data_IF_168377357258
#
_entry.id   IF_168377357258
#
_cell.length_a   1.000
_cell.length_b   1.000
_cell.length_c   1.000
_cell.angle_alpha   90.00
_cell.angle_beta   90.00
_cell.angle_gamma   90.00
#
_symmetry.space_group_name_H-M   'P 1'
#
loop_
_entity.id
_entity.type
_entity.pdbx_description
1 polymer ?
#
# COMPACT_ATOMS: atom_id res chain seq x y z
N UNK A 1 -41.29 -43.69 -11.88
CA UNK A 1 -39.72 -43.54 -12.23
C UNK A 1 -39.35 -42.09 -12.12
N UNK A 2 -39.01 -41.82 -10.59
CA UNK A 2 -38.85 -40.19 -10.07
C UNK A 2 -37.08 -40.10 -10.04
N UNK A 3 -37.09 -38.84 -11.32
CA UNK A 3 -35.83 -38.16 -11.86
C UNK A 3 -35.55 -37.21 -10.51
N UNK A 4 -34.34 -37.83 -9.80
CA UNK A 4 -33.86 -37.16 -9.12
C UNK A 4 -32.89 -35.99 -9.45
N UNK A 5 -32.68 -34.56 -9.78
CA UNK A 5 -32.07 -33.58 -10.27
C UNK A 5 -31.21 -33.07 -9.61
N UNK A 6 -30.25 -33.88 -9.19
CA UNK A 6 -29.00 -33.50 -8.85
C UNK A 6 -28.51 -31.97 -9.12
N UNK A 7 -28.60 -31.16 -7.93
CA UNK A 7 -27.85 -29.42 -8.24
C UNK A 7 -26.87 -29.65 -7.74
N UNK A 8 -25.55 -29.64 -8.66
CA UNK A 8 -24.33 -29.37 -8.64
C UNK A 8 -24.19 -27.97 -8.04
N UNK A 9 -24.02 -27.86 -6.84
CA UNK A 9 -23.00 -26.53 -6.50
C UNK A 9 -22.00 -26.92 -6.46
N UNK A 10 -21.29 -25.76 -8.08
CA UNK A 10 -19.89 -25.65 -7.77
C UNK A 10 -19.83 -23.94 -6.94
N UNK A 11 -18.61 -24.61 -6.10
CA UNK A 11 -17.96 -23.48 -5.29
C UNK A 11 -17.14 -23.31 -5.86
N UNK A 12 -16.95 -21.90 -6.35
CA UNK A 12 -15.64 -21.42 -6.69
C UNK A 12 -15.12 -20.91 -5.48
N UNK A 13 -14.08 -21.25 -5.59
CA UNK A 13 -13.39 -21.14 -4.56
C UNK A 13 -12.72 -19.36 -5.06
N UNK A 14 -12.83 -18.16 -5.19
CA UNK A 14 -11.91 -17.38 -5.57
C UNK A 14 -10.73 -17.33 -4.51
N UNK A 15 -9.85 -17.54 -4.97
CA UNK A 15 -8.58 -17.58 -4.27
C UNK A 15 -7.76 -15.77 -4.37
N UNK A 16 -8.41 -15.43 -2.87
CA UNK A 16 -8.18 -13.94 -2.77
C UNK A 16 -6.22 -14.08 -2.85
N UNK A 17 -6.14 -13.25 -3.41
CA UNK A 17 -4.49 -13.13 -3.61
C UNK A 17 -4.16 -12.63 -1.97
N UNK A 18 -2.78 -13.57 -1.15
CA UNK A 18 -2.33 -13.38 -0.62
C UNK A 18 -1.77 -12.59 -0.35
N UNK A 19 -2.23 -11.05 0.66
CA UNK A 19 -1.38 -9.79 0.48
C UNK A 19 -0.09 -10.08 1.92
N UNK A 20 0.95 -10.34 0.82
CA UNK A 20 2.20 -10.41 1.65
C UNK A 20 2.98 -8.54 1.84
N UNK A 21 3.75 -8.94 2.66
CA UNK A 21 4.55 -7.70 2.66
C UNK A 21 5.21 -7.20 2.09
N UNK A 22 5.69 -6.17 2.21
CA UNK A 22 6.67 -5.16 1.03
C UNK A 22 7.83 -4.74 2.23
N UNK A 23 8.80 -5.41 1.47
CA UNK A 23 10.13 -4.56 2.23
C UNK A 23 10.71 -3.61 0.85
N UNK A 24 11.55 -2.43 1.71
CA UNK A 24 11.94 -1.44 1.16
C UNK A 24 13.10 -1.22 1.06
N UNK A 25 14.46 -0.73 0.98
CA UNK A 25 15.77 -0.34 1.47
C UNK A 25 16.11 1.04 1.05
N UNK A 26 16.62 2.05 1.72
CA UNK A 26 17.12 2.98 1.75
C UNK A 26 18.37 3.01 1.85
N UNK A 27 18.86 4.14 1.04
CA UNK A 27 20.95 4.43 1.24
C UNK A 27 21.71 3.30 1.19
N UNK A 28 22.52 2.95 1.15
CA UNK A 28 24.05 2.61 1.22
C UNK A 28 24.63 1.83 2.33
N UNK A 29 25.05 1.00 2.62
CA UNK A 29 25.42 0.75 4.44
C UNK A 29 26.94 0.83 3.69
N UNK A 30 28.24 1.69 4.73
CA UNK A 30 28.96 1.90 4.64
C UNK A 30 30.12 0.72 5.60
N UNK A 31 29.39 0.57 6.36
CA UNK A 31 29.97 -0.56 7.23
C UNK A 31 29.01 -1.66 7.27
N UNK A 32 29.73 -2.89 6.90
CA UNK A 32 29.10 -4.10 7.10
C UNK A 32 27.98 -4.44 7.79
N UNK A 33 28.16 -4.10 8.77
CA UNK A 33 26.69 -4.31 9.87
C UNK A 33 25.99 -3.41 10.76
N UNK A 34 25.75 -2.32 10.29
CA UNK A 34 25.54 -0.89 10.49
C UNK A 34 24.00 -0.32 9.78
N UNK A 35 23.30 -1.52 9.76
CA UNK A 35 21.41 -1.62 9.37
C UNK A 35 20.82 -1.29 9.91
N UNK A 36 19.69 -0.48 10.21
CA UNK A 36 18.49 -0.15 11.15
C UNK A 36 17.53 -1.03 10.39
N UNK A 37 16.83 -1.84 10.97
CA UNK A 37 15.59 -2.46 10.51
C UNK A 37 13.99 -1.88 11.15
N UNK A 38 13.13 -1.51 10.44
CA UNK A 38 12.06 -0.97 10.66
C UNK A 38 11.11 -1.51 10.70
N UNK A 39 10.35 -1.98 11.43
CA UNK A 39 8.82 -2.80 11.35
C UNK A 39 7.77 -1.77 11.79
N UNK A 40 6.68 -1.95 10.50
CA UNK A 40 5.34 -1.21 10.63
C UNK A 40 4.52 -2.32 10.19
N UNK A 41 3.07 -1.74 10.99
CA UNK A 41 1.88 -2.72 10.51
C UNK A 41 2.10 -3.97 11.02
N UNK A 42 2.76 -4.94 12.18
CA UNK A 42 2.33 -6.20 12.81
C UNK A 42 1.19 -6.52 13.31
N UNK A 43 0.67 -5.27 13.58
CA UNK A 43 -0.80 -5.39 14.15
C UNK A 43 -1.62 -4.12 13.39
N UNK A 44 -2.71 -4.52 12.18
CA UNK A 44 -3.09 -3.80 11.68
C UNK A 44 -3.96 -3.12 12.08
N UNK A 45 -4.98 -2.67 13.50
CA UNK A 45 -5.03 -1.81 13.60
C UNK A 45 -4.10 -0.30 14.56
N UNK A 46 -3.04 -0.65 13.85
CA UNK A 46 -2.11 0.82 14.44
C UNK A 46 -1.09 0.98 13.29
N UNK A 47 -2.32 2.57 13.08
CA UNK A 47 -1.70 2.83 11.80
C UNK A 47 -0.68 4.17 11.75
N UNK A 48 -0.83 4.63 12.82
CA UNK A 48 0.09 5.45 13.25
C UNK A 48 1.74 4.80 13.04
N UNK A 49 2.15 3.55 13.23
CA UNK A 49 3.32 2.60 13.04
C UNK A 49 3.33 2.80 11.07
N UNK A 50 2.52 1.87 10.63
CA UNK A 50 2.66 1.37 9.22
C UNK A 50 2.36 2.87 8.35
N UNK A 51 1.83 4.12 8.59
CA UNK A 51 2.04 5.40 7.72
C UNK A 51 3.33 5.42 8.16
N UNK A 52 3.92 5.74 9.39
CA UNK A 52 5.26 6.26 9.49
C UNK A 52 6.52 5.31 9.72
N UNK A 53 6.42 4.05 8.96
CA UNK A 53 7.43 3.39 8.37
C UNK A 53 7.46 3.46 6.44
N UNK A 54 6.38 3.63 5.89
CA UNK A 54 5.90 4.12 4.71
C UNK A 54 6.73 5.06 4.17
N UNK A 55 6.56 6.16 5.05
CA UNK A 55 7.13 7.55 4.77
C UNK A 55 8.71 7.03 5.06
N UNK A 56 9.69 6.22 5.52
CA UNK A 56 10.60 6.34 5.14
C UNK A 56 11.22 6.33 4.19
N UNK A 57 10.62 5.39 3.09
CA UNK A 57 10.86 4.45 1.57
C UNK A 57 10.06 5.40 0.80
N UNK A 58 8.97 6.23 0.92
CA UNK A 58 8.54 7.19 -0.64
C UNK A 58 9.60 9.11 0.02
N UNK A 59 9.64 9.47 1.21
CA UNK A 59 9.86 10.93 1.74
C UNK A 59 10.79 11.06 2.79
N UNK A 60 11.58 9.96 2.99
CA UNK A 60 13.39 9.97 3.29
C UNK A 60 14.03 9.48 2.33
N UNK A 61 15.12 10.44 1.66
CA UNK A 61 16.63 9.91 1.48
C UNK A 61 17.93 9.66 2.16
N UNK A 62 18.02 8.59 2.61
CA UNK A 62 19.38 8.07 3.59
C UNK A 62 20.43 8.97 2.43
N UNK A 63 21.40 9.79 3.07
CA UNK A 63 22.47 9.97 2.69
C UNK A 63 23.86 9.38 3.03
N UNK A 64 23.85 9.04 4.16
CA UNK A 64 24.59 7.88 4.72
C UNK A 64 24.18 7.00 5.98
N UNK A 65 24.94 6.00 5.16
CA UNK A 65 24.15 4.76 5.95
C UNK A 65 23.35 3.57 5.35
N UNK A 66 22.05 3.09 6.40
CA UNK A 66 21.45 1.99 5.55
C UNK A 66 20.34 1.63 6.50
N UNK A 67 18.79 1.80 5.60
CA UNK A 67 18.05 1.37 6.32
C UNK A 67 16.94 0.29 5.56
N UNK A 68 16.41 -0.99 5.93
CA UNK A 68 15.74 -1.89 5.56
C UNK A 68 14.27 -1.49 6.55
N UNK A 69 13.51 -1.24 5.59
CA UNK A 69 11.91 -1.15 5.87
C UNK A 69 10.81 -2.03 5.13
N UNK A 70 9.61 -2.83 6.57
CA UNK A 70 8.90 -3.74 6.09
C UNK A 70 7.44 -2.80 7.16
N UNK A 71 7.00 -1.91 6.11
CA UNK A 71 6.04 -0.76 6.28
C UNK A 71 4.57 -1.74 6.89
N UNK A 72 4.05 -2.72 6.62
CA UNK A 72 2.75 -3.52 6.25
C UNK A 72 3.14 -4.84 6.98
N UNK A 73 3.71 -5.47 7.91
CA UNK A 73 3.79 -6.87 8.10
C UNK A 73 2.42 -7.68 7.95
N UNK A 74 1.24 -6.83 8.42
CA UNK A 74 -0.11 -8.30 8.60
C UNK A 74 -1.03 -7.21 7.43
N UNK A 75 -0.01 -7.11 6.40
CA UNK A 75 -1.05 -6.73 5.34
C UNK A 75 -2.42 -6.94 5.44
N UNK A 76 -2.72 -8.01 5.32
CA UNK A 76 -4.32 -8.88 5.51
C UNK A 76 -5.19 -7.89 6.78
N UNK A 77 -4.31 -7.68 7.83
CA UNK A 77 -4.79 -7.50 8.92
C UNK A 77 -5.21 -6.07 8.89
N UNK A 78 -4.44 -4.94 8.31
CA UNK A 78 -4.06 -3.81 7.92
C UNK A 78 -5.45 -3.61 7.52
N UNK A 79 -5.67 -4.52 6.35
CA UNK A 79 -6.95 -3.84 5.23
C UNK A 79 -7.93 -4.04 6.05
N UNK A 80 -7.94 -5.36 6.95
CA UNK A 80 -9.14 -6.07 7.80
C UNK A 80 -9.56 -4.36 8.91
N UNK A 81 -8.62 -3.97 9.08
CA UNK A 81 -8.38 -2.90 10.42
C UNK A 81 -8.45 -3.72 11.67
N UNK A 82 -8.15 -4.91 11.62
CA UNK A 82 -7.64 -6.17 13.13
C UNK A 82 -6.70 -5.95 13.50
N UNK A 83 -5.98 -6.40 14.83
CA UNK A 83 -5.04 -6.12 15.48
C UNK A 83 -4.30 -7.34 14.66
N UNK A 84 -5.06 -8.99 14.10
CA UNK A 84 -4.71 -9.85 13.74
C UNK A 84 -5.22 -11.07 12.77
N UNK A 85 -5.14 -11.62 11.77
CA UNK A 85 -6.31 -11.81 11.20
C UNK A 85 -6.45 -13.41 11.82
N UNK A 86 -4.86 -13.84 12.10
CA UNK A 86 -5.06 -15.03 12.05
C UNK A 86 -4.10 -15.40 13.84
N UNK A 87 -4.92 -14.46 14.41
CA UNK A 87 -4.52 -14.02 15.94
C UNK A 87 -3.52 -12.89 16.14
N UNK A 88 -2.67 -12.76 16.91
CA UNK A 88 -1.80 -11.89 17.14
C UNK A 88 -0.13 -12.33 16.64
N UNK A 89 -0.02 -11.22 15.43
CA UNK A 89 1.41 -11.82 14.33
C UNK A 89 2.69 -11.51 16.08
N UNK A 90 2.38 -10.37 16.78
CA UNK A 90 3.82 -10.24 18.07
C UNK A 90 3.66 -11.26 19.10
N UNK A 91 3.18 -12.12 18.76
CA UNK A 91 3.05 -13.37 19.83
C UNK A 91 3.38 -14.54 19.33
N UNK A 92 4.08 -14.38 18.21
CA UNK A 92 4.51 -15.62 17.27
C UNK A 92 6.08 -15.75 17.04
N UNK A 93 6.83 -15.23 18.09
CA UNK A 93 8.43 -15.38 17.69
C UNK A 93 8.93 -16.35 18.57
N UNK A 94 8.86 -16.67 19.41
CA UNK A 94 9.31 -17.92 20.30
C UNK A 94 9.07 -19.07 19.52
N UNK A 95 7.88 -19.54 19.37
CA UNK A 95 7.74 -20.80 18.16
C UNK A 95 6.49 -20.72 17.64
N UNK A 96 6.41 -21.26 16.28
CA UNK A 96 5.11 -21.04 15.33
C UNK A 96 5.13 -22.72 14.69
N UNK A 97 3.88 -23.03 14.76
CA UNK A 97 3.92 -24.22 13.98
C UNK A 97 3.46 -24.12 12.38
N UNK A 98 4.45 -25.00 11.31
CA UNK A 98 4.18 -24.89 9.95
C UNK A 98 2.82 -25.01 9.86
N UNK A 99 1.97 -25.51 10.49
CA UNK A 99 0.69 -25.55 10.00
C UNK A 99 -0.22 -23.98 10.19
N UNK A 100 0.79 -23.07 10.96
CA UNK A 100 0.20 -21.71 11.42
C UNK A 100 -0.01 -21.06 9.96
N UNK A 101 -1.05 -20.60 9.51
CA UNK A 101 -1.48 -19.37 8.32
C UNK A 101 -0.01 -18.47 8.31
N UNK A 102 0.07 -17.99 9.75
CA UNK A 102 1.55 -16.57 9.19
C UNK A 102 2.56 -17.26 9.32
N UNK A 103 3.12 -18.93 9.23
CA UNK A 103 4.47 -19.47 9.51
C UNK A 103 5.37 -18.61 8.35
N UNK A 104 4.68 -18.47 7.21
CA UNK A 104 5.95 -17.89 5.95
C UNK A 104 6.25 -16.78 6.37
N UNK A 105 5.54 -16.17 6.59
CA UNK A 105 5.47 -14.46 7.06
C UNK A 105 6.19 -14.52 8.37
N UNK A 106 5.98 -14.96 9.17
CA UNK A 106 7.12 -14.47 10.58
C UNK A 106 8.61 -15.15 10.51
N UNK A 107 8.47 -16.87 9.61
CA UNK A 107 9.74 -17.41 8.83
C UNK A 107 10.32 -15.73 8.41
N UNK A 108 9.51 -15.28 7.45
CA UNK A 108 10.66 -14.23 6.74
C UNK A 108 10.70 -13.04 7.27
N UNK A 109 9.82 -12.68 8.23
CA UNK A 109 10.73 -11.83 9.23
C UNK A 109 11.95 -11.98 10.31
N UNK A 110 11.60 -13.20 10.68
CA UNK A 110 12.98 -14.01 11.53
C UNK A 110 14.36 -13.31 10.37
N UNK A 111 14.38 -14.26 8.61
CA UNK A 111 14.95 -13.98 8.03
C UNK A 111 15.68 -12.31 7.90
N UNK A 112 14.80 -11.84 7.71
CA UNK A 112 15.62 -9.97 7.41
C UNK A 112 16.16 -9.43 8.97
N UNK A 113 15.37 -9.82 10.38
CA UNK A 113 16.14 -9.96 11.55
C UNK A 113 17.30 -10.25 11.81
N UNK A 114 17.39 -11.38 11.23
CA UNK A 114 19.24 -11.99 11.42
C UNK A 114 19.94 -11.75 10.14
N UNK A 115 19.98 -11.10 9.31
CA UNK A 115 20.91 -10.49 8.50
C UNK A 115 22.17 -10.04 9.00
N UNK A 116 23.04 -10.08 8.58
CA UNK A 116 24.22 -10.11 9.22
C UNK A 116 24.30 -8.63 9.54
N UNK A 117 23.93 -7.66 8.53
CA UNK A 117 24.35 -6.15 8.56
C UNK A 117 23.61 -5.53 9.22
N UNK A 118 22.19 -5.76 9.75
CA UNK A 118 21.38 -5.67 10.67
C UNK A 118 21.78 -5.69 12.18
N UNK A 119 22.01 -4.57 12.69
CA UNK A 119 22.59 -4.29 14.08
C UNK A 119 21.62 -3.57 15.38
N UNK A 120 20.36 -3.13 14.31
CA UNK A 120 19.40 -2.44 15.22
C UNK A 120 17.76 -2.62 14.33
N UNK A 121 16.67 -3.33 15.37
CA UNK A 121 15.30 -2.80 14.76
C UNK A 121 14.80 -2.50 15.55
N UNK A 122 13.48 -1.32 15.03
CA UNK A 122 12.55 -0.67 15.54
C UNK A 122 11.17 -1.38 15.35
N UNK A 123 10.45 -1.64 16.04
CA UNK A 123 9.10 -1.77 15.90
C UNK A 123 8.06 -1.03 16.39
N UNK A 124 6.98 -0.65 15.22
CA UNK A 124 6.57 0.35 15.84
C UNK A 124 5.26 0.23 16.10
N UNK A 125 4.30 0.74 16.60
CA UNK A 125 3.31 0.63 17.47
C UNK A 125 2.19 1.57 17.85
N UNK A 126 1.00 1.51 17.43
CA UNK A 126 0.35 2.51 18.54
C UNK A 126 -1.01 1.68 19.51
N UNK A 127 -0.38 2.27 20.96
CA UNK A 127 -0.83 1.52 22.22
C UNK A 127 -2.16 2.36 22.76
N UNK A 128 -3.02 1.61 23.67
CA UNK A 128 -4.45 2.63 24.32
C UNK A 128 -3.27 3.39 25.23
N UNK A 129 -4.17 4.40 25.40
CA UNK A 129 -3.50 5.32 26.67
C UNK A 129 -2.75 5.91 26.46
N UNK A 130 -1.91 6.60 27.84
CA UNK A 130 -0.35 6.66 27.87
C UNK A 130 0.41 6.27 28.99
N UNK A 131 1.17 5.42 28.51
CA UNK A 131 1.59 4.93 29.70
C UNK A 131 2.48 6.30 30.54
N UNK A 132 2.26 5.77 31.63
CA UNK A 132 2.97 6.78 33.35
C UNK A 132 3.52 5.79 33.78
N UNK A 133 4.84 6.01 34.60
CA UNK A 133 5.25 5.34 35.60
C UNK A 133 4.14 4.87 36.57
N UNK A 134 3.41 6.56 37.26
CA UNK A 134 2.66 5.79 38.39
C UNK A 134 1.23 6.03 37.78
N UNK A 135 0.27 5.52 38.54
CA UNK A 135 -1.02 5.46 38.17
C UNK A 135 -1.51 6.76 38.68
N UNK A 136 -2.23 7.54 37.07
CA UNK A 136 -2.89 8.58 37.86
C UNK A 136 -4.54 8.68 37.40
N UNK A 137 -5.35 8.01 35.79
CA UNK A 137 -6.16 7.54 36.18
C UNK A 137 -6.18 6.37 34.83
N UNK A 138 -7.91 5.80 34.60
CA UNK A 138 -7.79 4.77 33.49
C UNK A 138 -7.00 5.13 32.47
N UNK A 139 -6.97 6.14 32.02
CA UNK A 139 -6.16 6.40 30.45
C UNK A 139 -4.23 6.47 30.66
N UNK A 140 -3.76 6.88 32.20
CA UNK A 140 -2.51 7.63 32.04
C UNK A 140 -2.59 6.39 33.35
N UNK A 141 -1.62 5.28 32.97
CA UNK A 141 -1.05 4.44 34.02
C UNK A 141 -0.07 3.53 33.60
N UNK A 142 0.64 2.18 34.75
CA UNK A 142 2.17 1.70 33.82
C UNK A 142 0.94 0.25 33.22
N UNK A 143 -0.27 0.20 32.73
CA UNK A 143 -0.79 -0.58 32.34
C UNK A 143 -1.25 -0.08 30.76
N UNK A 144 -0.59 0.83 30.47
CA UNK A 144 -1.44 1.77 28.87
C UNK A 144 -0.03 1.05 28.44
N UNK A 145 0.31 1.59 27.10
CA UNK A 145 1.66 1.60 26.24
C UNK A 145 1.62 2.93 25.52
N UNK A 146 0.88 3.36 25.20
CA UNK A 146 0.66 4.55 23.96
C UNK A 146 1.92 5.66 24.70
N UNK A 147 2.38 6.22 24.02
CA UNK A 147 3.52 7.00 24.13
C UNK A 147 4.95 6.99 25.14
N UNK A 148 5.57 5.52 24.74
CA UNK A 148 6.11 5.33 24.88
C UNK A 148 7.17 4.77 24.32
N UNK A 149 8.37 4.43 24.74
CA UNK A 149 9.61 3.82 23.97
C UNK A 149 9.66 2.35 24.90
N UNK A 150 9.89 1.23 24.52
CA UNK A 150 10.07 0.10 25.43
C UNK A 150 11.04 -0.82 24.68
N UNK A 151 11.30 -0.88 25.82
CA UNK A 151 12.82 -1.79 26.04
C UNK A 151 12.24 -3.46 26.38
N UNK A 152 12.96 -4.32 26.39
CA UNK A 152 12.77 -5.78 26.82
C UNK A 152 14.13 -5.85 28.34
N UNK A 153 15.02 -5.29 28.54
CA UNK A 153 16.19 -5.21 29.34
C UNK A 153 16.66 -3.78 29.36
N UNK A 154 17.52 -3.58 30.05
CA UNK A 154 18.52 -2.47 30.25
C UNK A 154 19.78 -2.54 29.32
N UNK A 155 20.11 -3.55 29.33
CA UNK A 155 21.35 -3.78 28.49
C UNK A 155 21.28 -5.51 27.83
N UNK A 156 22.21 -5.51 26.46
CA UNK A 156 22.56 -6.67 26.17
C UNK A 156 23.60 -7.33 25.54
N UNK A 157 24.12 -8.55 25.37
CA UNK A 157 25.49 -8.84 25.22
C UNK A 157 25.31 -8.33 23.17
N UNK A 158 25.39 -7.53 22.98
CA UNK A 158 25.67 -7.14 21.70
C UNK A 158 27.20 -6.52 21.07
N UNK A 159 27.46 -6.86 20.03
CA UNK A 159 28.65 -5.83 19.29
C UNK A 159 28.46 -4.31 19.06
N UNK A 160 27.09 -3.78 18.51
CA UNK A 160 26.78 -2.69 18.55
C UNK A 160 25.80 -2.33 19.68
N UNK A 161 25.03 -1.05 20.01
CA UNK A 161 24.08 -0.82 20.53
C UNK A 161 24.00 -1.59 21.60
N UNK A 162 24.46 -1.96 22.70
CA UNK A 162 23.99 -2.60 23.94
C UNK A 162 23.86 -2.11 25.19
N UNK A 163 23.88 -0.69 25.53
CA UNK A 163 22.80 0.11 26.33
C UNK A 163 21.78 0.42 25.79
N UNK A 164 20.40 -0.54 25.71
CA UNK A 164 19.28 -0.12 25.53
C UNK A 164 18.61 0.91 26.22
N UNK A 165 18.64 1.02 27.45
CA UNK A 165 18.01 1.95 28.39
C UNK A 165 18.78 3.49 28.49
N UNK A 166 20.25 3.63 27.80
CA UNK A 166 20.33 5.01 27.65
C UNK A 166 19.79 5.21 25.86
N UNK A 167 20.18 4.22 25.35
CA UNK A 167 19.48 4.62 24.14
C UNK A 167 18.13 5.14 23.72
N UNK A 168 17.08 4.34 24.27
CA UNK A 168 15.50 4.50 24.63
C UNK A 168 15.22 5.57 25.76
N UNK A 169 16.45 6.36 26.52
CA UNK A 169 16.27 7.67 27.40
C UNK A 169 16.17 8.61 26.66
N UNK A 170 17.13 8.67 25.77
CA UNK A 170 18.04 9.43 24.98
C UNK A 170 16.84 10.09 23.85
N UNK A 171 16.27 8.75 22.94
CA UNK A 171 15.04 9.10 22.63
C UNK A 171 13.98 9.85 22.48
N UNK A 172 13.59 9.18 24.19
CA UNK A 172 12.38 10.04 24.95
C UNK A 172 12.20 10.96 25.13
N UNK A 173 14.03 11.65 25.48
CA UNK A 173 14.06 13.01 25.77
C UNK A 173 13.89 13.55 24.25
N UNK A 174 14.42 13.39 23.68
CA UNK A 174 14.28 13.86 21.73
C UNK A 174 12.81 14.40 21.43
N UNK A 175 11.81 12.93 21.87
CA UNK A 175 10.92 13.11 21.45
C UNK A 175 10.07 14.21 22.30
N UNK A 176 10.13 14.43 23.78
CA UNK A 176 9.61 15.10 24.60
C UNK A 176 9.45 16.52 24.14
N UNK A 177 11.23 16.58 23.29
CA UNK A 177 11.45 18.08 23.18
C UNK A 177 10.38 19.02 22.03
N UNK A 178 10.11 17.84 21.52
CA UNK A 178 9.36 18.44 20.17
C UNK A 178 7.63 17.84 20.37
N UNK A 179 7.28 17.92 21.30
CA UNK A 179 5.86 17.84 21.38
C UNK A 179 4.92 18.97 21.27
N UNK A 180 3.73 18.39 20.72
CA UNK A 180 2.35 19.31 20.44
C UNK A 180 1.75 19.58 21.40
N UNK A 181 1.58 18.79 22.69
CA UNK A 181 0.86 19.29 23.71
C UNK A 181 1.60 18.47 25.01
N UNK A 182 1.64 19.19 26.36
CA UNK A 182 2.71 19.01 27.60
C UNK A 182 2.14 17.47 27.67
N UNK A 183 0.82 16.79 27.68
CA UNK A 183 0.38 15.93 28.09
C UNK A 183 0.49 14.74 27.31
N UNK A 184 1.18 15.01 26.25
CA UNK A 184 1.57 13.87 25.29
C UNK A 184 3.00 13.29 25.71
N UNK A 185 4.15 13.48 27.16
CA UNK A 185 5.38 13.12 27.16
C UNK A 185 4.92 11.65 27.28
N UNK A 186 6.25 11.30 26.58
CA UNK A 186 6.60 9.79 26.02
C UNK A 186 7.52 9.62 27.44
N UNK A 187 7.13 8.02 27.83
CA UNK A 187 8.27 7.39 29.04
C UNK A 187 8.99 6.44 28.20
N UNK A 188 9.98 5.85 29.22
CA UNK A 188 10.68 4.49 28.88
C UNK A 188 10.46 3.84 29.93
N UNK A 189 9.15 2.43 28.82
CA UNK A 189 8.97 1.30 29.89
C UNK A 189 9.81 0.29 29.17
N UNK A 190 10.37 -0.21 30.44
CA UNK A 190 10.93 -1.47 30.78
C UNK A 190 10.70 -2.60 30.94
N UNK A 191 10.03 -3.50 30.13
CA UNK A 191 9.32 -4.58 30.41
C UNK A 191 9.88 -5.56 31.00
N UNK A 192 11.25 -5.92 31.41
CA UNK A 192 11.99 -6.50 32.34
C UNK A 192 11.85 -8.44 31.15
N UNK A 193 11.12 -8.50 30.78
CA UNK A 193 10.58 -9.34 30.19
C UNK A 193 11.18 -10.96 30.39
N UNK A 194 12.76 -10.75 30.48
CA UNK A 194 13.14 -12.26 30.85
C UNK A 194 13.44 -12.32 32.56
N UNK A 195 13.89 -11.22 32.78
CA UNK A 195 13.83 -11.13 34.71
C UNK A 195 12.41 -11.34 35.54
N UNK A 196 11.06 -11.08 34.62
CA UNK A 196 9.95 -10.85 35.22
C UNK A 196 9.09 -12.59 34.54
N UNK A 197 10.00 -13.06 33.68
CA UNK A 197 9.48 -14.38 33.32
C UNK A 197 7.84 -14.21 32.59
N UNK A 198 7.35 -12.78 31.48
CA UNK A 198 6.16 -12.77 30.84
C UNK A 198 6.26 -13.45 29.52
N UNK A 199 5.72 -14.30 30.62
CA UNK A 199 5.06 -15.63 29.38
C UNK A 199 4.46 -14.85 28.11
N UNK A 200 4.03 -13.60 27.66
CA UNK A 200 3.31 -13.04 26.29
C UNK A 200 4.81 -12.46 25.77
N UNK A 201 4.93 -11.50 26.59
CA UNK A 201 6.40 -10.68 26.20
C UNK A 201 7.58 -11.61 25.62
N UNK A 202 8.00 -12.89 26.11
CA UNK A 202 8.56 -14.04 25.55
C UNK A 202 8.62 -14.32 24.30
N UNK A 203 7.40 -13.77 23.54
CA UNK A 203 6.39 -14.21 22.23
C UNK A 203 7.12 -13.45 21.40
N UNK A 204 7.47 -12.14 21.87
CA UNK A 204 7.33 -10.63 21.18
C UNK A 204 8.76 -10.79 19.75
N UNK A 205 8.27 -9.87 18.64
CA UNK A 205 9.07 -9.86 17.92
C UNK A 205 10.32 -8.79 18.71
N UNK A 206 10.29 -8.07 19.74
CA UNK A 206 11.74 -7.17 20.20
C UNK A 206 12.42 -8.45 21.03
N UNK A 207 11.96 -9.61 21.74
CA UNK A 207 12.14 -10.15 22.56
C UNK A 207 12.94 -11.38 21.59
N UNK A 208 12.18 -11.91 20.53
CA UNK A 208 13.68 -12.44 19.71
C UNK A 208 14.75 -11.68 18.78
N UNK A 209 14.56 -10.57 18.57
CA UNK A 209 15.52 -10.01 17.99
C UNK A 209 17.02 -9.59 19.38
N UNK A 210 16.53 -9.26 20.60
CA UNK A 210 17.95 -9.66 21.73
C UNK A 210 17.90 -10.69 22.21
N UNK A 211 17.36 -11.34 21.76
CA UNK A 211 17.72 -13.34 21.84
C UNK A 211 19.01 -13.30 21.09
N UNK A 212 18.95 -12.53 20.23
CA UNK A 212 19.79 -12.96 19.14
C UNK A 212 21.20 -11.40 19.19
N UNK A 213 21.46 -11.22 20.05
CA UNK A 213 22.51 -10.35 20.42
C UNK A 213 22.35 -9.24 19.32
N UNK A 214 20.72 -8.86 19.45
CA UNK A 214 20.76 -7.10 18.33
C UNK A 214 19.71 -6.63 19.06
N UNK A 215 20.28 -5.20 19.27
CA UNK A 215 19.58 -3.99 19.72
C UNK A 215 18.05 -3.94 18.76
N UNK A 216 17.16 -3.56 20.24
CA UNK A 216 15.72 -3.98 19.80
C UNK A 216 14.78 -2.68 20.73
N UNK A 217 13.71 -1.88 19.79
CA UNK A 217 13.05 -1.37 20.21
C UNK A 217 11.71 -1.28 19.58
N UNK A 218 11.00 -1.20 20.74
CA UNK A 218 9.55 -0.69 20.14
C UNK A 218 9.11 0.56 20.91
N UNK A 219 8.15 1.78 19.61
CA UNK A 219 7.77 2.65 20.05
C UNK A 219 6.77 2.69 20.20
N UNK A 220 5.97 3.47 20.75
CA UNK A 220 4.68 3.06 21.07
C UNK A 220 3.63 4.46 21.19
N UNK A 221 2.97 4.74 20.07
CA UNK A 221 2.12 6.15 19.93
C UNK A 221 0.78 5.79 20.43
N UNK A 222 0.02 6.98 21.06
CA UNK A 222 -0.98 6.80 21.96
C UNK A 222 -2.49 6.73 20.83
N UNK A 223 -3.01 5.68 21.06
CA UNK A 223 -4.41 5.30 20.31
C UNK A 223 -5.26 6.39 19.99
N UNK A 224 -4.96 7.31 21.18
CA UNK A 224 -6.34 8.35 21.33
C UNK A 224 -5.54 9.38 20.43
N UNK A 225 -4.87 9.35 20.02
CA UNK A 225 -4.16 10.44 19.53
C UNK A 225 -4.96 10.30 17.79
N UNK A 226 -4.89 11.37 16.73
CA UNK A 226 -4.97 11.55 14.97
C UNK A 226 -3.52 10.76 14.72
N UNK A 227 -4.26 9.76 13.40
CA UNK A 227 -3.01 9.02 12.71
C UNK A 227 -2.00 9.97 12.53
N UNK A 228 -2.32 10.72 11.94
CA UNK A 228 -1.08 12.32 11.70
C UNK A 228 -0.34 12.39 12.95
N UNK A 229 -0.75 12.16 13.75
CA UNK A 229 0.06 12.78 15.11
C UNK A 229 0.69 11.47 15.87
N UNK A 230 0.23 10.29 15.24
CA UNK A 230 0.78 9.33 16.15
C UNK A 230 2.32 9.05 15.02
N UNK A 231 1.52 9.18 13.75
CA UNK A 231 3.04 8.81 12.57
C UNK A 231 4.08 10.14 13.59
N UNK A 232 3.73 11.40 13.27
CA UNK A 232 5.02 12.61 13.67
C UNK A 232 4.99 11.71 14.74
N UNK A 233 5.21 11.33 16.06
CA UNK A 233 5.57 10.58 17.28
C UNK A 233 6.48 9.74 16.78
N UNK A 234 5.76 8.54 16.06
CA UNK A 234 6.83 7.78 15.73
C UNK A 234 7.98 7.87 14.58
N UNK A 235 8.21 9.10 13.85
CA UNK A 235 9.24 9.68 13.02
C UNK A 235 10.45 10.63 13.81
N UNK A 236 9.59 11.09 14.84
CA UNK A 236 10.89 11.46 15.79
C UNK A 236 11.39 10.96 16.36
N UNK A 237 10.85 9.54 17.17
CA UNK A 237 11.78 8.66 17.41
C UNK A 237 12.32 7.52 16.85
N UNK A 238 12.24 7.51 15.47
CA UNK A 238 12.94 6.90 14.55
C UNK A 238 14.17 7.66 14.14
N UNK A 239 14.14 9.10 14.17
CA UNK A 239 14.85 10.37 13.64
C UNK A 239 15.66 10.07 14.35
N UNK A 240 15.81 9.98 16.00
CA UNK A 240 16.72 9.60 16.53
C UNK A 240 17.45 8.55 16.89
N UNK A 241 16.88 7.28 17.01
CA UNK A 241 17.66 6.06 16.04
C UNK A 241 18.47 5.96 15.59
N UNK A 242 18.01 6.60 14.95
CA UNK A 242 18.77 6.69 12.83
C UNK A 242 20.56 7.61 13.25
N UNK A 243 19.73 8.72 14.07
CA UNK A 243 20.97 9.66 14.34
C UNK A 243 22.07 8.61 15.42
N UNK A 244 21.40 7.89 16.13
CA UNK A 244 22.42 7.00 17.19
C UNK A 244 23.50 6.19 16.24
N UNK A 245 22.56 5.05 15.49
CA UNK A 245 22.95 5.02 14.28
C UNK A 245 23.97 5.20 13.77
N UNK A 246 24.45 6.84 13.36
CA UNK A 246 24.97 7.54 12.57
C UNK A 246 24.73 7.49 10.98
N UNK A 247 23.22 6.93 10.95
CA UNK A 247 22.63 7.34 9.67
C UNK A 247 22.01 8.81 9.50
N UNK A 248 22.41 9.32 8.39
CA UNK A 248 22.31 10.80 8.16
C UNK A 248 21.36 10.51 6.90
N UNK A 249 20.46 11.30 6.93
CA UNK A 249 19.12 11.62 6.24
C UNK A 249 18.82 12.90 5.45
N UNK A 250 17.75 13.35 4.73
CA UNK A 250 17.20 14.60 4.49
C UNK A 250 15.53 14.00 4.32
N UNK A 251 14.13 14.77 3.86
CA UNK A 251 12.97 14.52 3.93
C UNK A 251 12.32 15.54 2.70
N UNK A 252 11.36 15.19 2.17
CA UNK A 252 10.82 15.99 0.97
C UNK A 252 9.53 16.58 2.00
N UNK A 253 9.28 17.08 3.21
CA UNK A 253 8.79 16.88 4.32
C UNK A 253 8.88 18.22 5.30
N UNK A 254 8.44 19.02 6.10
CA UNK A 254 8.73 19.70 7.48
C UNK A 254 8.38 18.75 7.80
N UNK A 255 8.82 18.17 9.33
CA UNK A 255 8.36 17.30 10.40
C UNK A 255 8.04 18.36 11.47
N UNK A 256 6.46 17.82 11.14
CA UNK A 256 5.27 18.91 11.65
C UNK A 256 3.92 18.05 11.53
N UNK A 257 3.18 18.22 12.53
CA UNK A 257 1.67 17.15 12.51
C UNK A 257 1.00 17.60 11.06
N UNK A 258 1.33 18.72 10.64
CA UNK A 258 0.77 18.87 9.63
C UNK A 258 1.45 19.03 8.13
N UNK A 259 2.90 18.39 7.88
CA UNK A 259 3.78 18.25 7.03
C UNK A 259 3.22 16.60 6.81
N UNK A 260 3.68 15.53 7.79
CA UNK A 260 2.91 14.47 8.16
C UNK A 260 1.55 14.21 7.78
N UNK A 261 1.00 14.75 7.86
CA UNK A 261 -0.64 14.74 7.19
C UNK A 261 -0.61 14.70 5.78
N UNK A 262 -0.44 16.16 4.60
CA UNK A 262 0.00 16.08 4.02
C UNK A 262 0.94 15.08 3.13
N UNK A 263 2.14 14.68 3.54
CA UNK A 263 2.46 13.02 3.22
C UNK A 263 1.85 12.12 3.31
N UNK A 264 1.42 11.59 4.10
CA UNK A 264 0.40 10.39 4.10
C UNK A 264 -0.46 10.75 3.23
N UNK A 265 -0.98 11.59 3.25
CA UNK A 265 -2.49 12.14 2.08
C UNK A 265 -1.93 12.88 0.48
N UNK A 266 -0.66 12.43 0.41
CA UNK A 266 -0.52 12.65 -1.28
C UNK A 266 -1.03 11.90 -2.11
N UNK A 267 -0.55 12.53 -3.43
CA UNK A 267 -1.71 11.64 -4.05
C UNK A 267 -0.64 10.09 -4.41
N UNK A 268 -1.81 8.99 -4.49
CA UNK A 268 -1.07 8.10 -5.29
C UNK A 268 -1.62 7.78 -6.08
N UNK A 269 -1.35 6.96 -6.83
CA UNK A 269 -1.00 6.11 -8.11
C UNK A 269 -1.60 4.43 -8.55
N UNK A 270 -2.08 3.91 -8.86
CA UNK A 270 -2.75 2.37 -9.43
C UNK A 270 -2.08 2.45 -10.95
N UNK A 271 -1.40 1.13 -11.07
CA UNK A 271 -1.13 1.03 -12.68
C UNK A 271 -1.42 -0.24 -12.77
N UNK A 272 -2.58 -0.68 -13.78
CA UNK A 272 -2.98 -1.94 -13.74
C UNK A 272 -2.30 -2.65 -15.40
N UNK A 273 -2.45 -3.50 -15.51
CA UNK A 273 -1.98 -4.56 -16.68
C UNK A 273 -1.29 -4.18 -17.34
N UNK A 274 0.20 -4.27 -16.54
CA UNK A 274 1.45 -4.02 -17.32
C UNK A 274 1.31 -2.01 -18.03
N UNK A 275 1.23 -1.49 -17.09
CA UNK A 275 0.90 -0.14 -16.61
C UNK A 275 0.18 0.51 -18.05
N UNK A 276 -0.91 -0.37 -18.15
CA UNK A 276 -2.03 0.11 -19.68
C UNK A 276 -2.74 0.74 -19.27
N UNK A 277 -3.42 1.20 -17.76
CA UNK A 277 -4.31 1.76 -17.05
C UNK A 277 -3.51 2.78 -15.52
N UNK A 278 -3.33 3.58 -15.78
CA UNK A 278 -3.74 4.81 -14.49
C UNK A 278 -4.69 4.60 -13.78
N UNK A 279 -4.54 4.89 -12.86
CA UNK A 279 -5.49 5.01 -11.48
C UNK A 279 -5.25 5.97 -10.40
N UNK A 280 -5.61 7.41 -10.63
CA UNK A 280 -4.78 8.63 -10.02
C UNK A 280 -6.01 8.43 -8.48
N UNK A 281 -5.56 8.02 -7.18
CA UNK A 281 -6.51 8.56 -5.99
C UNK A 281 -6.23 9.68 -5.66
N UNK A 282 -6.44 10.66 -6.39
CA UNK A 282 -6.36 12.21 -5.55
C UNK A 282 -7.48 12.56 -5.41
N UNK A 283 -8.27 12.38 -4.19
CA UNK A 283 -9.32 12.51 -3.88
C UNK A 283 -10.55 12.20 -4.91
N UNK A 284 -10.74 10.69 -4.91
CA UNK A 284 -11.44 10.00 -5.62
C UNK A 284 -13.07 9.70 -5.85
N UNK A 285 -13.50 9.33 -6.82
CA UNK A 285 -15.03 9.01 -6.68
C UNK A 285 -15.09 7.66 -5.97
N UNK A 286 -15.79 7.51 -4.96
CA UNK A 286 -16.25 6.05 -4.39
C UNK A 286 -16.45 4.99 -5.35
N UNK A 287 -16.65 5.25 -6.53
CA UNK A 287 -17.17 3.83 -7.60
C UNK A 287 -16.49 4.28 -8.63
N UNK A 288 -15.69 3.88 -9.34
CA UNK A 288 -15.60 3.85 -11.09
C UNK A 288 -15.93 2.67 -11.78
N UNK A 289 -16.75 2.94 -12.89
CA UNK A 289 -17.44 1.86 -13.54
C UNK A 289 -16.55 1.84 -14.73
N UNK A 290 -16.87 0.99 -15.51
CA UNK A 290 -16.04 0.46 -16.50
C UNK A 290 -14.96 0.71 -17.03
N UNK A 291 -14.39 0.48 -16.13
CA UNK A 291 -12.88 0.10 -15.78
C UNK A 291 -12.30 -1.22 -16.94
N UNK A 292 -11.47 -1.43 -17.91
CA UNK A 292 -11.20 -2.18 -19.32
C UNK A 292 -10.46 -2.99 -18.30
N UNK A 293 -10.67 -4.05 -18.20
CA UNK A 293 -10.47 -5.71 -17.68
C UNK A 293 -9.84 -7.05 -18.52
N UNK A 294 -8.85 -7.73 -18.55
CA UNK A 294 -8.49 -8.49 -19.62
C UNK A 294 -9.49 -9.81 -19.43
N UNK A 295 -9.97 -10.31 -20.31
CA UNK A 295 -10.85 -11.57 -20.35
C UNK A 295 -10.38 -13.10 -20.03
N UNK A 296 -8.93 -12.67 -19.86
CA UNK A 296 -8.13 -14.21 -19.98
C UNK A 296 -6.71 -13.74 -19.10
N UNK A 297 -6.41 -12.94 -18.36
CA UNK A 297 -5.55 -12.49 -17.60
C UNK A 297 -5.72 -12.36 -15.69
N UNK A 298 -5.30 -13.09 -15.40
CA UNK A 298 -5.01 -12.30 -13.56
C UNK A 298 -5.23 -10.92 -13.70
N UNK A 299 -5.12 -10.16 -12.54
CA UNK A 299 -5.17 -8.95 -11.72
C UNK A 299 -3.56 -8.71 -11.61
N UNK A 300 -2.84 -8.47 -12.37
CA UNK A 300 -1.61 -7.57 -12.05
C UNK A 300 -1.75 -6.14 -11.99
N UNK A 301 -1.14 -5.53 -11.16
CA UNK A 301 -0.73 -3.99 -10.43
C UNK A 301 0.48 -3.94 -9.69
N UNK A 302 0.63 -2.42 -10.41
CA UNK A 302 1.62 -1.60 -9.34
C UNK A 302 1.19 -0.57 -8.66
N UNK A 303 1.56 -0.08 -7.65
CA UNK A 303 1.19 1.31 -6.73
C UNK A 303 2.58 1.93 -6.42
N UNK A 304 1.92 3.13 -6.39
CA UNK A 304 3.01 4.09 -5.70
C UNK A 304 3.43 4.13 -4.37
N UNK A 305 2.73 3.23 -3.60
CA UNK A 305 2.96 3.06 -2.25
C UNK A 305 2.54 1.83 -1.54
N UNK A 306 3.58 1.41 -1.24
CA UNK A 306 3.43 -0.12 -0.22
C UNK A 306 2.47 -0.05 0.59
N UNK A 307 1.55 0.39 0.84
CA UNK A 307 0.40 0.05 1.52
C UNK A 307 -1.06 0.58 0.63
N UNK A 308 -0.61 0.23 -0.50
CA UNK A 308 -2.23 0.16 -1.20
C UNK A 308 -1.93 -0.71 -2.12
N UNK A 309 -3.35 -1.45 -1.89
CA UNK A 309 -3.88 -2.40 -2.43
C UNK A 309 -5.36 -2.91 -2.86
N UNK A 310 -5.29 -3.52 -4.54
CA UNK A 310 -5.94 -3.91 -5.12
C UNK A 310 -6.72 -4.94 -4.73
N UNK A 311 -8.00 -4.93 -4.23
CA UNK A 311 -8.64 -6.42 -3.83
C UNK A 311 -9.86 -6.39 -4.54
N UNK A 312 -10.11 -8.22 -4.46
CA UNK A 312 -11.24 -8.60 -5.76
C UNK A 312 -12.10 -8.99 -4.71
N UNK A 313 -13.63 -9.02 -4.50
CA UNK A 313 -14.63 -8.87 -4.07
C UNK A 313 -16.05 -9.09 -4.71
N UNK A 314 -16.47 -10.09 -4.76
CA UNK A 314 -17.83 -10.72 -5.52
C UNK A 314 -17.04 -10.11 -7.56
N UNK A 315 -18.09 -9.06 -7.97
CA UNK A 315 -17.76 -9.19 -9.59
C UNK A 315 -17.23 -7.49 -9.56
N UNK A 316 -16.30 -7.30 -8.36
CA UNK A 316 -16.39 -5.67 -8.12
C UNK A 316 -14.51 -5.95 -7.31
N UNK A 317 -13.88 -4.70 -7.75
CA UNK A 317 -12.66 -4.72 -6.80
C UNK A 317 -12.36 -3.69 -6.64
N UNK A 318 -12.29 -2.89 -4.88
CA UNK A 318 -11.82 -2.31 -4.33
C UNK A 318 -10.14 -2.17 -4.04
N UNK A 319 -9.53 -0.69 -4.31
CA UNK A 319 -8.84 0.23 -3.70
C UNK A 319 -8.24 0.23 -2.36
N UNK A 320 -7.44 -0.35 -1.53
CA UNK A 320 -7.33 0.70 -0.51
C UNK A 320 -5.62 1.21 0.04
N UNK A 321 -5.56 1.79 1.11
CA UNK A 321 -4.66 2.47 1.33
C UNK A 321 -4.41 2.35 2.78
N UNK A 322 -3.67 1.45 2.66
CA UNK A 322 -3.44 0.97 4.29
C UNK A 322 -4.76 0.77 4.90
N UNK A 323 -5.16 0.98 6.04
CA UNK A 323 -6.99 0.47 6.47
C UNK A 323 -8.02 1.43 6.41
N UNK A 324 -7.92 2.43 4.69
CA UNK A 324 -8.54 3.62 4.24
C UNK A 324 -9.06 3.19 3.16
N UNK A 325 -10.30 2.94 2.92
CA UNK A 325 -11.12 2.76 1.67
C UNK A 325 -10.49 3.94 0.83
N UNK A 326 -10.62 3.72 -0.51
CA UNK A 326 -10.24 4.55 -1.62
C UNK A 326 -11.32 4.80 -2.63
N UNK A 327 -11.58 3.60 -3.66
CA UNK A 327 -12.65 3.66 -4.56
C UNK A 327 -12.68 2.17 -4.55
N UNK A 328 -14.28 1.70 -5.42
CA UNK A 328 -14.20 0.55 -6.12
C UNK A 328 -14.41 0.18 -7.47
N UNK A 329 -13.67 -0.31 -7.88
CA UNK A 329 -13.84 -0.52 -9.12
C UNK A 329 -14.75 -1.14 -10.13
N UNK A 330 -15.74 -1.37 -11.25
CA UNK A 330 -16.76 -2.04 -12.21
C UNK A 330 -15.94 -2.32 -13.00
N UNK A 331 -15.40 -3.76 -13.35
CA UNK A 331 -14.74 -3.75 -14.73
C UNK A 331 -15.66 -4.12 -15.43
N UNK A 332 -14.93 -3.47 -16.85
CA UNK A 332 -15.47 -3.71 -18.41
C UNK A 332 -14.47 -5.15 -18.77
N UNK A 333 -15.31 -6.25 -18.89
CA UNK A 333 -14.48 -7.17 -19.90
C UNK A 333 -14.14 -7.15 -21.37
N UNK A 334 -12.89 -7.29 -21.69
CA UNK A 334 -12.62 -6.75 -22.54
C UNK A 334 -11.41 -7.37 -23.41
N UNK A 335 -11.31 -8.20 -24.96
CA UNK A 335 -9.85 -8.32 -25.36
C UNK A 335 -9.02 -7.34 -25.44
N UNK A 336 -7.63 -7.53 -24.58
CA UNK A 336 -6.84 -6.73 -24.87
C UNK A 336 -6.15 -6.96 -26.18
N UNK A 337 -5.51 -5.56 -26.93
CA UNK A 337 -4.09 -5.79 -27.94
C UNK A 337 -2.83 -4.65 -27.74
N UNK A 338 -2.24 -4.93 -28.31
CA UNK A 338 -1.06 -4.64 -28.49
C UNK A 338 -0.13 -3.72 -29.45
N UNK A 339 -1.02 -3.26 -30.32
CA UNK A 339 -0.53 -2.71 -31.59
C UNK A 339 0.89 -1.55 -31.17
N UNK A 340 0.91 -0.53 -30.41
CA UNK A 340 1.57 0.25 -29.90
C UNK A 340 1.41 0.48 -28.50
N UNK A 341 2.58 1.32 -27.58
CA UNK A 341 2.71 1.62 -26.57
C UNK A 341 2.63 2.93 -25.80
N UNK A 342 2.83 3.89 -26.82
CA UNK A 342 2.61 5.27 -26.75
C UNK A 342 1.93 6.03 -27.52
N UNK A 343 1.67 7.52 -26.97
CA UNK A 343 0.48 7.74 -27.75
C UNK A 343 1.21 9.42 -28.45
N UNK A 344 1.01 9.99 -29.42
CA UNK A 344 1.09 11.23 -29.62
C UNK A 344 0.02 12.34 -30.02
N UNK A 345 0.25 13.40 -29.56
CA UNK A 345 -1.45 14.08 -29.34
C UNK A 345 -0.84 15.76 -28.91
N UNK A 346 -1.84 16.49 -29.29
CA UNK A 346 -1.62 17.99 -28.94
C UNK A 346 -2.43 17.91 -27.82
N UNK A 347 -1.28 18.80 -26.39
CA UNK A 347 -1.85 19.35 -25.35
C UNK A 347 -1.23 20.56 -25.55
N UNK A 348 -2.09 22.07 -25.32
CA UNK A 348 -2.19 23.21 -25.05
C UNK A 348 -1.29 23.52 -26.25
N UNK A 349 -1.57 23.18 -27.77
CA UNK A 349 -1.31 23.47 -29.09
C UNK A 349 0.45 23.01 -29.18
N UNK A 350 1.02 21.96 -28.08
CA UNK A 350 2.08 21.55 -28.11
C UNK A 350 2.22 19.83 -28.57
N UNK A 351 2.79 19.24 -29.43
CA UNK A 351 3.05 18.04 -29.94
C UNK A 351 3.60 17.45 -28.70
N UNK A 352 2.96 16.42 -28.35
CA UNK A 352 3.32 15.37 -26.44
C UNK A 352 3.10 13.97 -26.74
N UNK A 353 4.25 13.30 -26.81
CA UNK A 353 4.48 11.77 -26.79
C UNK A 353 4.36 11.17 -25.09
N UNK A 354 3.56 9.93 -24.86
CA UNK A 354 3.78 9.90 -23.87
C UNK A 354 3.54 8.32 -23.47
N UNK A 355 3.81 7.74 -22.95
CA UNK A 355 3.48 6.26 -22.61
C UNK A 355 1.72 5.35 -22.41
N UNK A 356 1.37 4.65 -22.55
CA UNK A 356 0.19 4.72 -21.70
C UNK A 356 0.21 4.25 -20.29
N UNK A 357 -0.81 4.33 -19.55
CA UNK A 357 -0.93 5.03 -18.13
C UNK A 357 0.30 5.72 -17.45
N UNK A 358 -0.12 7.09 -18.00
CA UNK A 358 0.61 7.92 -17.61
C UNK A 358 -0.30 9.42 -17.95
N UNK A 359 -0.51 10.47 -16.51
CA UNK A 359 -1.40 11.63 -16.76
C UNK A 359 -0.77 12.68 -17.19
N UNK A 360 -1.09 13.35 -18.07
CA UNK A 360 -0.75 14.29 -18.40
C UNK A 360 -1.60 15.89 -18.13
N UNK A 361 -0.65 16.23 -17.82
CA UNK A 361 -1.63 18.34 -17.18
C UNK A 361 -2.03 18.69 -18.38
N UNK A 362 -3.08 19.54 -18.57
CA UNK A 362 -3.79 20.42 -19.73
C UNK A 362 -4.23 21.51 -19.09
N UNK A 363 -4.13 22.86 -19.50
CA UNK A 363 -3.97 24.04 -19.22
C UNK A 363 -5.80 24.40 -19.72
N UNK A 364 -5.39 24.27 -20.95
CA UNK A 364 -6.52 24.85 -22.11
C UNK A 364 -7.23 23.58 -22.93
N UNK A 365 -6.68 22.75 -23.23
CA UNK A 365 -7.48 21.73 -24.10
C UNK A 365 -6.29 21.22 -24.81
N UNK A 366 -7.08 19.91 -25.29
CA UNK A 366 -5.93 18.60 -26.10
C UNK A 366 -6.72 18.49 -27.22
N UNK A 367 -6.01 18.02 -28.31
CA UNK A 367 -6.49 16.86 -29.09
C UNK A 367 -5.66 15.33 -29.96
N UNK A 368 -6.36 14.29 -29.70
CA UNK A 368 -6.12 13.00 -29.85
C UNK A 368 -6.04 13.30 -31.71
N UNK A 369 -5.04 13.27 -32.34
CA UNK A 369 -4.81 12.93 -33.61
C UNK A 369 -5.84 11.80 -34.32
N UNK A 370 -6.56 10.82 -35.85
CA UNK A 370 -6.92 10.01 -35.97
C UNK A 370 -5.53 9.04 -35.69
N UNK A 371 -5.78 8.12 -35.65
CA UNK A 371 -4.96 7.03 -35.39
C UNK A 371 -5.42 5.69 -36.60
N UNK A 372 -4.81 5.36 -37.91
CA UNK A 372 -5.41 4.56 -38.50
C UNK A 372 -6.07 2.89 -37.73
N UNK A 373 -7.14 3.04 -38.24
CA UNK A 373 -7.97 1.58 -36.97
C UNK A 373 -7.63 1.34 -35.59
N UNK A 374 -8.01 2.41 -35.17
CA UNK A 374 -8.20 2.93 -34.03
C UNK A 374 -9.05 4.03 -33.51
N UNK A 375 -10.21 3.46 -32.52
CA UNK A 375 -11.09 4.30 -31.79
C UNK A 375 -10.27 4.82 -30.68
N UNK A 376 -10.80 6.68 -30.78
CA UNK A 376 -10.59 6.97 -29.27
C UNK A 376 -11.83 7.46 -28.37
N UNK A 377 -11.91 7.24 -27.17
CA UNK A 377 -13.30 7.31 -26.30
C UNK A 377 -12.71 8.09 -25.28
N UNK A 378 -12.96 9.14 -24.83
CA UNK A 378 -12.74 10.19 -23.87
C UNK A 378 -13.67 10.03 -22.75
N UNK A 379 -13.31 9.50 -21.67
CA UNK A 379 -14.46 9.26 -20.88
C UNK A 379 -15.22 10.69 -20.12
N UNK A 380 -16.74 10.78 -20.35
CA UNK A 380 -16.77 12.12 -20.46
C UNK A 380 -17.05 13.07 -21.31
N UNK A 381 -16.32 12.83 -22.10
CA UNK A 381 -17.16 13.91 -23.52
C UNK A 381 -17.84 12.82 -24.75
N UNK A 382 -18.70 13.48 -24.83
CA UNK A 382 -20.02 12.50 -25.50
C UNK A 382 -20.32 13.48 -26.74
N UNK A 383 -19.62 12.80 -27.95
CA UNK A 383 -19.72 13.69 -28.97
C UNK A 383 -19.63 12.86 -29.78
N UNK A 384 -19.23 11.49 -29.97
CA UNK A 384 -19.27 10.69 -31.20
C UNK A 384 -18.59 9.05 -30.96
N UNK A 385 -18.93 8.50 -32.05
CA UNK A 385 -18.59 6.85 -31.56
C UNK A 385 -16.68 7.09 -31.30
N UNK A 386 -16.37 8.08 -32.23
CA UNK A 386 -14.33 7.90 -32.04
C UNK A 386 -14.46 9.74 -32.10
N UNK A 387 -13.93 9.71 -31.10
CA UNK A 387 -13.15 11.27 -30.33
C UNK A 387 -11.81 11.76 -31.04
N UNK A 388 -11.41 10.91 -31.71
CA UNK A 388 -10.33 12.00 -32.29
C UNK A 388 -10.61 12.77 -33.48
N UNK A 389 -9.49 13.59 -33.86
CA UNK A 389 -9.65 15.08 -34.19
C UNK A 389 -10.32 16.00 -33.89
N UNK A 390 -11.05 16.11 -32.64
CA UNK A 390 -11.81 16.63 -31.49
C UNK A 390 -10.86 17.52 -30.62
N UNK A 391 -10.83 18.89 -30.85
CA UNK A 391 -10.51 19.65 -29.77
C UNK A 391 -11.25 19.24 -28.54
N UNK A 392 -10.86 19.26 -27.22
CA UNK A 392 -11.73 19.30 -26.22
C UNK A 392 -10.89 19.77 -25.08
N UNK A 393 -11.78 20.44 -24.39
CA UNK A 393 -11.16 21.67 -23.58
C UNK A 393 -12.17 21.34 -21.88
N UNK A 394 -11.75 21.23 -20.46
CA UNK A 394 -12.32 21.14 -19.76
C UNK A 394 -14.21 21.47 -19.64
N UNK A 395 -14.40 22.87 -20.06
CA UNK A 395 -15.92 23.28 -20.60
C UNK A 395 -16.64 21.75 -21.22
N UNK A 396 -15.99 20.71 -22.03
CA UNK A 396 -16.70 20.07 -22.89
C UNK A 396 -16.84 18.51 -21.68
N UNK A 397 -16.11 18.70 -20.95
CA UNK A 397 -16.22 17.35 -19.93
C UNK A 397 -17.53 17.45 -18.94
N UNK A 398 -17.96 16.16 -18.53
CA UNK A 398 -18.96 16.06 -17.81
C UNK A 398 -18.49 15.47 -16.35
N UNK A 399 -18.21 16.27 -15.47
CA UNK A 399 -18.09 15.58 -13.84
C UNK A 399 -18.18 14.83 -13.55
N UNK A 400 -19.60 14.21 -13.68
CA UNK A 400 -19.84 12.89 -13.19
C UNK A 400 -18.79 11.69 -13.65
N UNK A 401 -18.41 12.06 -14.57
CA UNK A 401 -17.04 10.60 -15.00
C UNK A 401 -16.19 10.97 -15.35
N UNK A 402 -15.46 11.69 -14.58
CA UNK A 402 -14.09 11.89 -14.15
C UNK A 402 -13.76 11.18 -12.77
N UNK A 403 -12.30 10.74 -12.76
CA UNK A 403 -12.18 9.88 -11.72
C UNK A 403 -11.82 10.77 -10.10
N UNK A 404 -11.78 11.28 -10.18
CA UNK A 404 -11.81 12.53 -9.27
C UNK A 404 -12.87 13.04 -8.55
N UNK A 405 -13.40 13.38 -7.60
CA UNK A 405 -14.47 14.17 -6.66
C UNK A 405 -14.62 15.88 -7.41
N UNK A 406 -13.48 16.30 -7.90
CA UNK A 406 -13.01 17.81 -8.30
C UNK A 406 -13.86 18.20 -9.65
N UNK A 407 -14.21 16.77 -10.48
CA UNK A 407 -14.02 16.96 -12.19
C UNK A 407 -13.30 17.90 -12.82
N UNK A 408 -11.46 17.24 -12.43
CA UNK A 408 -10.34 17.74 -13.43
C UNK A 408 -9.88 16.50 -13.78
N UNK A 409 -10.02 15.26 -13.43
CA UNK A 409 -9.32 14.14 -14.31
C UNK A 409 -10.06 13.05 -14.71
N UNK A 410 -9.88 12.67 -15.98
CA UNK A 410 -10.56 12.04 -17.20
C UNK A 410 -9.77 11.20 -17.34
N UNK A 411 -10.42 9.81 -17.82
CA UNK A 411 -9.62 8.69 -18.84
C UNK A 411 -10.10 8.78 -20.35
N UNK A 412 -8.60 9.11 -20.89
CA UNK A 412 -9.59 8.57 -22.56
C UNK A 412 -8.41 7.51 -22.94
N UNK A 413 -9.36 6.43 -23.39
CA UNK A 413 -9.17 5.17 -24.25
C UNK A 413 -8.91 4.63 -25.29
N UNK A 414 -8.35 4.08 -25.86
CA UNK A 414 -7.96 3.86 -27.55
C UNK A 414 -8.25 2.51 -27.56
N UNK A 415 -8.82 1.87 -28.95
CA UNK A 415 -9.63 0.76 -28.75
C UNK A 415 -9.07 0.51 -30.52
N UNK A 416 -8.55 -0.54 -30.66
CA UNK A 416 -8.31 -1.42 -31.83
C UNK A 416 -9.44 -2.25 -32.54
N UNK A 417 -10.40 -0.98 -33.69
CA UNK A 417 -11.12 -1.55 -34.42
C UNK A 417 -11.76 -2.82 -34.95
N UNK A 418 -12.52 -3.96 -34.55
CA UNK A 418 -12.93 -5.00 -34.92
C UNK A 418 -13.30 -4.64 -36.97
N UNK A 419 -12.66 -5.89 -37.39
CA UNK A 419 -13.46 -5.72 -38.80
C UNK A 419 -14.69 -5.94 -38.89
N UNK A 420 -15.64 -6.23 -40.36
CA UNK A 420 -16.83 -5.93 -40.41
C UNK A 420 -17.54 -8.06 -40.00
N UNK A 421 -16.41 -8.31 -40.20
CA UNK A 421 -16.13 -10.49 -40.53
C UNK A 421 -16.07 -10.86 -39.02
N UNK A 422 -16.93 -9.91 -37.86
CA UNK A 422 -17.01 -10.69 -36.41
C UNK A 422 -17.92 -11.71 -36.33
N UNK A 423 -19.41 -11.78 -37.16
CA UNK A 423 -19.89 -12.90 -36.62
C UNK A 423 -20.05 -14.52 -36.96
N UNK A 424 -19.14 -14.58 -37.81
CA UNK A 424 -18.63 -15.77 -38.92
C UNK A 424 -17.22 -16.10 -38.13
N UNK A 425 -16.50 -15.31 -37.48
CA UNK A 425 -15.42 -15.56 -35.97
C UNK A 425 -16.27 -16.42 -34.91
N UNK A 426 -17.01 -15.81 -34.51
CA UNK A 426 -17.54 -15.94 -33.18
C UNK A 426 -18.22 -17.38 -32.94
N UNK A 427 -18.93 -17.84 -34.48
CA UNK A 427 -19.53 -19.30 -34.46
C UNK A 427 -18.41 -19.97 -34.43
N UNK A 428 -17.12 -19.64 -35.21
CA UNK A 428 -16.34 -20.43 -35.31
C UNK A 428 -15.39 -21.03 -34.46
N UNK A 429 -15.13 -20.34 -33.11
CA UNK A 429 -14.23 -20.31 -32.46
C UNK A 429 -14.03 -20.68 -30.88
N UNK A 430 -15.50 -21.24 -30.65
CA UNK A 430 -16.16 -20.98 -28.93
C UNK A 430 -15.66 -22.38 -28.22
N UNK A 431 -16.03 -23.19 -29.03
CA UNK A 431 -15.77 -24.37 -27.75
C UNK A 431 -14.70 -25.30 -27.35
N UNK A 432 -13.39 -25.39 -28.60
CA UNK A 432 -12.63 -26.64 -27.20
C UNK A 432 -11.44 -25.96 -26.60
N UNK A 433 -11.06 -24.93 -26.70
CA UNK A 433 -9.74 -24.52 -25.91
C UNK A 433 -9.80 -23.39 -24.94
N UNK A 434 -10.79 -22.77 -24.55
CA UNK A 434 -11.31 -21.59 -23.73
C UNK A 434 -11.70 -22.04 -22.38
N UNK A 435 -12.32 -23.58 -22.33
CA UNK A 435 -12.70 -24.05 -21.16
C UNK A 435 -12.07 -23.94 -20.69
N UNK A 436 -10.45 -24.34 -20.56
CA UNK A 436 -9.27 -25.08 -19.66
C UNK A 436 -9.05 -23.83 -18.66
N UNK A 437 -8.89 -22.69 -19.35
CA UNK A 437 -8.23 -21.86 -18.52
C UNK A 437 -8.95 -20.48 -17.95
N UNK A 438 -10.21 -20.24 -18.60
CA UNK A 438 -11.60 -19.64 -17.66
C UNK A 438 -11.67 -19.72 -16.42
N UNK A 439 -11.45 -19.64 -15.20
CA UNK A 439 -11.54 -20.23 -13.94
C UNK A 439 -12.38 -19.11 -13.11
N UNK A 440 -12.55 -17.42 -14.16
CA UNK A 440 -13.20 -16.42 -13.48
C UNK A 440 -14.69 -15.91 -14.28
N UNK A 441 -14.95 -16.32 -15.32
CA UNK A 441 -15.46 -15.74 -16.30
C UNK A 441 -16.95 -16.61 -16.83
N UNK A 442 -17.87 -15.99 -16.86
CA UNK A 442 -19.27 -16.93 -17.63
C UNK A 442 -19.00 -16.98 -18.97
N UNK A 443 -19.46 -17.79 -19.63
CA UNK A 443 -19.70 -17.55 -20.93
C UNK A 443 -19.95 -16.04 -21.85
N UNK A 444 -21.13 -16.09 -20.80
CA UNK A 444 -21.97 -14.74 -21.90
C UNK A 444 -20.84 -13.61 -21.85
N UNK A 445 -20.35 -13.15 -20.37
CA UNK A 445 -19.08 -12.25 -20.06
C UNK A 445 -18.20 -12.96 -21.59
N UNK A 446 -17.70 -13.72 -21.39
CA UNK A 446 -16.64 -13.85 -22.98
C UNK A 446 -17.15 -13.38 -23.90
N UNK A 447 -18.62 -13.67 -24.90
CA UNK A 447 -19.22 -13.72 -25.64
C UNK A 447 -19.34 -12.49 -26.28
N UNK A 448 -20.03 -11.42 -24.83
CA UNK A 448 -19.69 -9.67 -24.92
C UNK A 448 -18.14 -9.57 -25.12
N UNK A 449 -17.38 -9.68 -24.57
CA UNK A 449 -16.23 -8.94 -24.45
C UNK A 449 -15.62 -9.13 -26.07
N UNK A 450 -15.87 -10.49 -26.41
CA UNK A 450 -14.98 -10.67 -28.04
C UNK A 450 -16.10 -9.59 -29.14
N UNK A 451 -17.04 -9.56 -29.07
CA UNK A 451 -17.81 -8.57 -29.96
C UNK A 451 -17.16 -7.18 -29.69
N UNK A 452 -16.71 -6.88 -28.57
CA UNK A 452 -16.41 -5.37 -28.47
C UNK A 452 -14.81 -5.08 -29.24
N UNK A 453 -14.68 -3.59 -29.89
CA UNK A 453 -13.46 -3.24 -29.67
C UNK A 453 -12.15 -4.12 -28.77
N UNK A 454 -11.17 -3.96 -29.27
CA UNK A 454 -9.93 -4.58 -28.69
C UNK A 454 -9.77 -3.66 -27.57
N UNK A 455 -9.43 -3.27 -26.16
CA UNK A 455 -8.74 -2.54 -25.43
C UNK A 455 -7.02 -2.57 -26.10
N UNK A 456 -6.27 -1.28 -25.86
CA UNK A 456 -5.10 -0.94 -26.27
C UNK A 456 -4.49 -0.11 -25.08
N UNK A 457 -4.79 0.70 -24.64
CA UNK A 457 -4.50 1.50 -23.26
C UNK A 457 -5.12 2.72 -23.19
N UNK A 458 -5.06 3.45 -22.15
CA UNK A 458 -5.51 4.61 -21.90
C UNK A 458 -4.35 5.32 -21.58
N UNK A 459 -4.73 7.10 -21.12
CA UNK A 459 -3.97 7.90 -20.51
C UNK A 459 -4.66 9.13 -19.34
N UNK A 460 -4.17 9.60 -18.87
CA UNK A 460 -5.53 10.37 -17.89
C UNK A 460 -4.66 12.00 -18.24
N UNK A 461 -5.84 12.67 -18.79
CA UNK A 461 -5.94 14.10 -18.48
C UNK A 461 -6.11 14.76 -17.21
N UNK A 462 -5.27 15.55 -16.83
CA UNK A 462 -6.11 16.65 -15.62
C UNK A 462 -5.65 18.32 -16.17
N UNK A 463 -6.80 18.67 -16.04
CA UNK A 463 -7.30 19.77 -16.07
C UNK A 463 -6.68 20.82 -14.45
N UNK A 464 -5.92 21.82 -15.45
CA UNK A 464 -5.87 22.86 -14.28
C UNK A 464 -6.81 23.28 -13.71
#
# INVERSE_FOLDING_TARGET
>A
MKIFLTILFFITSIFALELDFSVGENGKSLDDNNTVLIFGGIQGDEPGGFHAASLLLSDYNITKGKIIVAPNLAFDSIIKRSRGKNGDLNRKFASISPKDPDYQTVKRIKELILLPEVSMVINLHDGWGFYKPTYIDAMQNPKRWGNSSVIDTNEINASKYPDLESIATQTVNSVNASLVDPKHVYHLKNTKTQELGDAEMLKALTYFVISNHKAAFANEASKNLPVNLRAYYHLLAIENYLKTAGIEFTRTFELTPQGVDKAINQELEVKLFDDKILLSLKNPRQVINYVPFPVNKELNYNTSNELTAVIAENNSFYIQYGNRFQTRLYPEYLEFSNPFNEVTFQVDSNETTVPFGTKVKVKENFLIPKIANVRVNIIGFDHSKDESNILVSKKNMQKPYSLDMAGKIYRVEFYELRGANLQQFLENSVESKLIKNAKILDLATLRTARAKDKFIGSILVEFE
#
